data_IF_696804490492
#
_entry.id   IF_696804490492
#
_cell.length_a   1.000
_cell.length_b   1.000
_cell.length_c   1.000
_cell.angle_alpha   90.00
_cell.angle_beta   90.00
_cell.angle_gamma   90.00
#
_symmetry.space_group_name_H-M   'P 1'
#
loop_
_entity.id
_entity.type
_entity.pdbx_description
1 polymer ?
#
# COMPACT_ATOMS: atom_id res chain seq x y z
N UNK A 1 5.22 6.54 18.37
CA UNK A 1 4.87 6.56 16.70
C UNK A 1 3.57 6.43 16.44
N UNK A 2 3.42 7.04 15.73
CA UNK A 2 2.10 7.04 14.87
C UNK A 2 1.66 5.51 13.83
N UNK A 3 0.68 5.04 14.67
CA UNK A 3 0.20 3.70 13.55
C UNK A 3 -1.16 3.67 12.83
N UNK A 4 -1.52 3.22 12.29
CA UNK A 4 -2.70 2.91 11.42
C UNK A 4 -3.03 1.37 10.99
N UNK A 5 -4.80 1.40 12.28
CA UNK A 5 -5.01 0.00 11.96
C UNK A 5 -5.47 -0.06 10.25
N UNK A 6 -5.47 -1.19 10.19
CA UNK A 6 -6.10 -1.91 8.48
C UNK A 6 -6.73 -3.38 9.14
N UNK A 7 -7.98 -3.53 8.23
CA UNK A 7 -8.80 -4.74 8.23
C UNK A 7 -7.87 -5.66 7.57
N UNK A 8 -7.52 -6.93 7.89
CA UNK A 8 -6.69 -7.43 7.22
C UNK A 8 -7.12 -8.56 6.60
N UNK A 9 -8.80 -8.78 6.69
CA UNK A 9 -9.86 -9.63 5.82
C UNK A 9 -9.84 -9.49 4.68
N UNK A 10 -9.98 -10.38 3.89
CA UNK A 10 -9.74 -10.29 2.44
C UNK A 10 -8.63 -9.39 1.43
N UNK A 11 -7.44 -9.75 2.21
CA UNK A 11 -6.01 -9.44 1.59
C UNK A 11 -4.89 -10.33 1.26
N UNK A 12 -5.23 -11.78 1.07
CA UNK A 12 -4.29 -12.76 0.54
C UNK A 12 -4.89 -12.94 -0.83
N UNK A 13 -6.45 -13.09 -1.66
CA UNK A 13 -6.93 -13.28 -2.87
C UNK A 13 -6.77 -12.06 -3.64
N UNK A 14 -6.66 -10.56 -2.96
CA UNK A 14 -6.63 -9.66 -3.95
C UNK A 14 -5.20 -9.33 -4.29
N UNK A 15 -5.15 -8.98 -6.12
CA UNK A 15 -4.25 -8.54 -6.82
C UNK A 15 -3.54 -7.40 -5.63
N UNK A 16 -2.50 -6.76 -5.57
CA UNK A 16 -2.00 -5.94 -5.02
C UNK A 16 -2.12 -4.40 -6.31
N UNK A 17 -1.50 -5.34 -7.63
CA UNK A 17 -1.78 -3.84 -8.96
C UNK A 17 -2.94 -3.83 -9.53
N UNK A 18 -4.03 -5.00 -9.66
CA UNK A 18 -5.12 -4.50 -10.44
C UNK A 18 -6.23 -4.70 -9.96
N UNK A 19 -6.38 -5.22 -8.50
CA UNK A 19 -7.73 -5.18 -7.26
C UNK A 19 -8.51 -6.23 -7.89
N UNK A 20 -7.63 -7.41 -8.23
CA UNK A 20 -8.56 -8.62 -8.69
C UNK A 20 -8.68 -9.56 -7.64
N UNK A 21 -9.97 -10.08 -7.40
CA UNK A 21 -10.02 -10.50 -6.40
C UNK A 21 -10.09 -12.38 -5.94
N UNK A 22 -9.10 -12.90 -7.30
CA UNK A 22 -9.50 -14.07 -7.20
C UNK A 22 -8.13 -14.65 -8.02
N UNK A 23 -7.09 -14.23 -7.08
CA UNK A 23 -5.92 -14.82 -7.57
C UNK A 23 -5.54 -16.42 -7.39
N UNK A 24 -4.84 -16.98 -8.28
CA UNK A 24 -4.57 -18.50 -8.32
C UNK A 24 -3.34 -18.79 -7.93
N UNK A 25 -3.27 -19.85 -7.31
CA UNK A 25 -2.46 -20.73 -6.56
C UNK A 25 -1.39 -21.38 -7.63
N UNK A 26 0.11 -21.17 -7.59
CA UNK A 26 0.77 -21.39 -8.65
C UNK A 26 1.92 -22.43 -8.48
N UNK A 27 2.04 -22.07 -7.37
CA UNK A 27 3.27 -23.33 -6.10
C UNK A 27 3.25 -22.75 -4.76
N UNK A 28 4.32 -23.76 -4.43
CA UNK A 28 3.97 -23.13 -2.90
C UNK A 28 4.02 -21.87 -2.46
N UNK A 29 2.93 -21.79 -2.09
CA UNK A 29 2.93 -20.10 -1.23
C UNK A 29 3.00 -18.54 -2.22
N UNK A 30 3.08 -19.54 -3.64
CA UNK A 30 2.83 -18.11 -4.75
C UNK A 30 1.25 -18.06 -5.46
N UNK A 31 1.25 -17.16 -5.82
CA UNK A 31 -0.41 -16.16 -5.89
C UNK A 31 -0.23 -15.55 -7.56
N UNK A 32 -0.34 -15.89 -8.48
CA UNK A 32 -0.83 -15.24 -9.62
C UNK A 32 -2.04 -14.61 -9.91
N UNK A 33 -1.89 -13.59 -10.45
CA UNK A 33 -3.22 -13.23 -10.71
C UNK A 33 -3.10 -13.46 -12.36
N UNK A 34 -4.49 -13.77 -12.70
CA UNK A 34 -5.01 -14.37 -14.12
C UNK A 34 -4.95 -13.22 -14.59
N UNK A 35 -5.36 -11.85 -14.38
CA UNK A 35 -5.81 -10.40 -15.07
C UNK A 35 -4.95 -9.80 -15.76
N UNK A 36 -3.21 -9.50 -14.88
CA UNK A 36 -2.92 -8.91 -15.38
C UNK A 36 -0.92 -9.61 -15.22
N UNK A 37 -0.77 -11.02 -15.13
CA UNK A 37 0.06 -11.41 -14.92
C UNK A 37 0.98 -11.66 -13.53
N UNK A 38 0.43 -10.74 -12.62
CA UNK A 38 1.58 -10.51 -11.86
C UNK A 38 1.58 -11.63 -10.39
N UNK A 39 2.89 -12.20 -10.28
CA UNK A 39 3.16 -13.50 -9.12
C UNK A 39 3.74 -12.74 -8.21
N UNK A 40 3.83 -13.34 -7.10
CA UNK A 40 4.43 -13.15 -5.40
C UNK A 40 3.91 -14.38 -4.54
N UNK A 41 4.72 -14.04 -3.53
CA UNK A 41 4.21 -15.02 -2.58
C UNK A 41 2.98 -14.55 -1.43
N UNK A 42 2.38 -15.17 -0.99
CA UNK A 42 1.12 -14.98 -0.17
C UNK A 42 1.87 -13.39 0.72
N UNK A 43 2.83 -14.13 1.06
CA UNK A 43 2.97 -12.64 2.53
C UNK A 43 3.19 -11.44 1.69
N UNK A 44 3.70 -11.29 0.73
CA UNK A 44 3.99 -10.31 -0.14
C UNK A 44 3.16 -9.69 -0.83
N UNK A 45 1.96 -10.30 -0.65
CA UNK A 45 0.78 -10.02 -1.42
C UNK A 45 0.31 -8.73 0.40
N UNK A 46 -0.03 -10.27 1.02
CA UNK A 46 -0.77 -9.94 2.08
C UNK A 46 -0.03 -8.29 2.57
N UNK A 47 1.43 -8.02 2.52
CA UNK A 47 2.00 -6.71 3.03
C UNK A 47 1.76 -5.78 1.80
N UNK A 48 1.83 -6.06 0.86
CA UNK A 48 1.24 -5.00 0.03
C UNK A 48 -0.28 -4.74 -0.24
N UNK A 49 -1.04 -5.15 0.16
CA UNK A 49 -2.51 -5.36 0.68
C UNK A 49 -2.69 -4.36 1.94
N UNK A 50 -1.81 -4.82 2.58
CA UNK A 50 -1.81 -3.90 4.13
C UNK A 50 -1.53 -2.63 3.91
N UNK A 51 -0.49 -1.77 3.11
CA UNK A 51 0.09 -1.09 3.08
C UNK A 51 -0.43 0.01 2.27
N UNK A 52 -1.10 -0.50 0.91
CA UNK A 52 -2.37 -0.26 -0.04
C UNK A 52 -3.50 0.54 0.98
N UNK A 53 -3.61 -0.42 1.72
CA UNK A 53 -5.23 0.15 2.50
C UNK A 53 -4.94 0.92 3.49
N UNK A 54 -3.46 0.77 4.46
CA UNK A 54 -3.10 2.09 5.08
C UNK A 54 -2.62 3.12 4.31
N UNK A 55 -1.93 3.42 3.40
CA UNK A 55 -2.19 4.42 2.30
C UNK A 55 -3.69 5.05 2.07
N UNK A 56 -4.26 4.53 1.62
CA UNK A 56 -5.91 4.78 1.48
C UNK A 56 -6.48 5.29 2.52
N UNK A 57 -6.48 5.02 3.89
CA UNK A 57 -6.56 5.65 5.34
C UNK A 57 -6.12 7.03 5.42
N UNK A 58 -5.03 6.96 4.82
CA UNK A 58 -4.54 7.95 5.37
C UNK A 58 -4.27 8.85 4.75
N UNK A 59 -5.46 8.90 3.52
CA UNK A 59 -5.28 9.65 2.16
C UNK A 59 -4.19 9.62 1.31
N UNK A 60 -3.10 9.19 1.22
CA UNK A 60 -2.15 8.96 0.88
C UNK A 60 -1.95 8.91 -0.64
N UNK A 61 -2.14 9.11 -1.80
CA UNK A 61 -2.49 8.69 -3.09
C UNK A 61 -0.76 9.12 -3.74
N UNK A 62 -0.40 7.52 -3.68
CA UNK A 62 0.59 7.05 -4.92
C UNK A 62 0.52 7.74 -6.29
N UNK A 63 0.41 9.10 -6.46
CA UNK A 63 0.48 9.55 -7.88
C UNK A 63 2.28 9.44 -7.88
N UNK A 64 2.78 8.92 -9.15
CA UNK A 64 4.15 9.48 -9.38
C UNK A 64 4.57 10.82 -9.42
N UNK A 65 4.13 11.71 -8.57
CA UNK A 65 4.74 12.64 -8.44
C UNK A 65 4.48 12.69 -7.19
N UNK A 66 5.71 12.91 -6.70
CA UNK A 66 6.17 13.34 -4.73
C UNK A 66 5.42 14.65 -4.72
N UNK A 67 3.50 14.97 -4.74
CA UNK A 67 2.78 16.00 -4.00
C UNK A 67 3.40 16.12 -2.36
N UNK A 68 4.03 17.54 -2.06
CA UNK A 68 4.81 17.19 -0.92
C UNK A 68 3.31 17.50 -0.03
N UNK A 69 4.18 16.84 0.92
CA UNK A 69 3.30 16.80 2.15
C UNK A 69 2.87 18.12 2.73
N UNK A 70 1.78 18.17 2.63
CA UNK A 70 1.15 19.70 3.21
C UNK A 70 1.30 19.77 4.57
N UNK A 71 2.00 18.74 5.78
CA UNK A 71 2.45 19.46 6.25
C UNK A 71 2.92 20.99 6.85
N UNK A 72 2.35 21.68 7.14
CA UNK A 72 2.95 22.89 7.21
C UNK A 72 4.33 22.76 7.28
N UNK A 73 5.70 23.15 6.19
CA UNK A 73 6.73 24.06 6.54
C UNK A 73 7.04 24.15 8.06
N UNK A 74 7.59 23.77 9.42
CA UNK A 74 8.09 24.64 10.38
C UNK A 74 9.10 26.19 9.83
N UNK A 75 8.53 26.92 9.60
CA UNK A 75 9.55 27.87 9.13
C UNK A 75 10.17 28.36 10.54
N UNK A 76 11.45 28.18 10.62
CA UNK A 76 12.18 28.30 11.96
C UNK A 76 12.32 29.97 11.88
N UNK A 77 12.74 30.27 13.56
CA UNK A 77 12.58 31.56 13.95
C UNK A 77 13.14 32.32 13.35
N UNK A 78 12.84 33.63 13.19
CA UNK A 78 13.48 35.30 12.91
C UNK A 78 15.15 35.04 13.94
N UNK A 79 16.27 35.26 13.37
CA UNK A 79 17.53 35.03 14.54
C UNK A 79 17.68 36.57 14.64
N UNK A 80 16.64 37.43 14.37
CA UNK A 80 16.99 38.78 14.62
C UNK A 80 16.22 39.45 15.58
N UNK A 81 15.41 39.33 16.57
CA UNK A 81 14.66 40.21 17.78
C UNK A 81 15.56 39.91 19.07
#
# INVERSE_FOLDING_TARGET
MPYVKVDPNGTSPECPKCDYKKLEEVGYRRLRCPRCGFEADRDVIGKLNVRKRGLRKLGIKFSGTLTLLNAPQMTDVNPNR
#
